data_IF_712324103133
#
_entry.id   IF_712324103133
#
_cell.length_a   1.000
_cell.length_b   1.000
_cell.length_c   1.000
_cell.angle_alpha   90.00
_cell.angle_beta   90.00
_cell.angle_gamma   90.00
#
_symmetry.space_group_name_H-M   'P 1'
#
loop_
_entity.id
_entity.type
_entity.pdbx_description
1 polymer ?
#
# COMPACT_ATOMS: atom_id res chain seq x y z
N UNK A 1 -7.22 10.05 36.00
CA UNK A 1 -7.14 9.61 34.33
C UNK A 1 -7.16 8.03 34.57
N UNK A 2 -7.93 7.14 34.42
CA UNK A 2 -8.11 5.70 34.33
C UNK A 2 -7.75 5.21 32.63
N UNK A 3 -6.46 4.81 32.23
CA UNK A 3 -6.17 4.62 30.90
C UNK A 3 -7.32 3.17 31.15
N UNK A 4 -8.29 3.05 30.84
CA UNK A 4 -8.99 2.04 29.99
C UNK A 4 -8.77 1.23 28.89
N UNK A 5 -8.04 0.72 29.50
CA UNK A 5 -7.79 -0.28 28.31
C UNK A 5 -8.62 -1.31 28.44
N UNK A 6 -9.81 -0.86 27.27
CA UNK A 6 -10.63 -2.00 26.92
C UNK A 6 -9.96 -2.96 26.47
N UNK A 7 -9.49 -3.91 26.78
CA UNK A 7 -8.99 -5.27 26.21
C UNK A 7 -10.25 -6.06 25.90
N UNK A 8 -10.98 -5.76 24.68
CA UNK A 8 -11.78 -6.72 24.13
C UNK A 8 -11.14 -8.34 24.06
N UNK A 9 -11.27 -8.86 25.09
CA UNK A 9 -10.55 -10.13 25.56
C UNK A 9 -11.39 -10.73 24.03
N UNK A 10 -10.59 -11.22 23.49
CA UNK A 10 -10.77 -11.68 22.03
C UNK A 10 -10.85 -13.25 22.76
N UNK A 11 -12.10 -13.82 22.71
CA UNK A 11 -12.78 -15.60 23.77
C UNK A 11 -11.59 -16.19 23.33
N UNK A 12 -10.23 -17.00 24.00
CA UNK A 12 -8.86 -17.58 24.01
C UNK A 12 -9.41 -19.01 23.06
N UNK A 13 -9.03 -18.54 21.62
CA UNK A 13 -9.63 -19.64 21.15
C UNK A 13 -10.00 -19.18 19.43
N UNK A 14 -10.23 -17.90 19.17
CA UNK A 14 -11.30 -17.39 18.21
C UNK A 14 -9.80 -16.59 17.21
N UNK A 15 -8.88 -16.41 17.59
CA UNK A 15 -7.63 -16.07 16.82
C UNK A 15 -7.44 -16.69 15.33
N UNK A 16 -8.12 -16.77 14.22
CA UNK A 16 -7.77 -16.94 13.28
C UNK A 16 -6.19 -17.09 12.79
N UNK A 17 -5.71 -18.25 12.14
CA UNK A 17 -4.87 -18.23 11.53
C UNK A 17 -4.11 -16.90 10.61
N UNK A 18 -4.55 -15.99 10.65
CA UNK A 18 -4.94 -14.83 9.52
C UNK A 18 -5.35 -13.67 10.01
N UNK A 19 -5.45 -12.60 10.57
CA UNK A 19 -6.13 -11.45 10.30
C UNK A 19 -5.70 -10.03 9.53
N UNK A 20 -7.36 -10.10 8.80
CA UNK A 20 -6.70 -8.90 7.20
C UNK A 20 -7.74 -7.36 8.21
N UNK A 21 -7.02 -6.45 7.82
CA UNK A 21 -7.37 -5.13 8.64
C UNK A 21 -7.09 -4.82 6.71
N UNK A 22 -8.53 -4.48 6.04
CA UNK A 22 -8.83 -3.02 4.97
C UNK A 22 -9.17 -2.05 5.38
N UNK A 23 -7.68 -1.17 4.84
CA UNK A 23 -8.02 0.85 5.38
C UNK A 23 -9.27 1.22 4.43
N UNK A 24 -8.42 0.71 2.80
CA UNK A 24 -9.37 1.46 1.56
C UNK A 24 -8.73 0.27 0.60
N UNK A 25 -9.37 0.22 -0.32
CA UNK A 25 -9.26 -0.56 -1.62
C UNK A 25 -9.59 -0.02 -2.63
N UNK A 26 -8.33 0.56 -3.72
CA UNK A 26 -7.96 1.71 -4.82
C UNK A 26 -6.73 0.83 -4.96
N UNK A 27 -6.73 1.41 -6.80
CA UNK A 27 -5.84 0.89 -7.62
C UNK A 27 -4.72 2.19 -7.45
N UNK A 28 -3.69 1.59 -8.11
CA UNK A 28 -2.53 3.04 -8.34
C UNK A 28 -2.67 3.78 -8.90
N UNK A 29 -3.57 3.33 -9.96
CA UNK A 29 -4.16 4.52 -11.02
C UNK A 29 -5.02 5.90 -10.38
N UNK A 30 -5.54 5.12 -9.53
CA UNK A 30 -6.40 6.20 -8.26
C UNK A 30 -5.90 6.80 -7.57
N UNK A 31 -4.79 6.23 -6.92
CA UNK A 31 -4.14 6.70 -5.94
C UNK A 31 -2.92 7.93 -6.31
N UNK A 32 -2.71 7.65 -7.73
CA UNK A 32 -2.05 8.81 -8.49
C UNK A 32 -2.61 10.01 -8.51
N UNK A 33 -4.39 9.77 -9.16
CA UNK A 33 -5.13 10.65 -9.67
C UNK A 33 -5.11 11.54 -8.10
N UNK A 34 -5.25 10.61 -7.07
CA UNK A 34 -5.97 11.80 -5.94
C UNK A 34 -4.45 12.22 -5.84
N UNK A 35 -3.37 11.86 -5.81
CA UNK A 35 -2.15 12.49 -5.38
C UNK A 35 -2.13 13.92 -6.32
N UNK A 36 -2.35 13.88 -7.71
CA UNK A 36 -1.96 15.05 -8.39
C UNK A 36 -3.49 15.52 -8.14
N UNK A 37 -4.51 15.64 -7.92
CA UNK A 37 -5.74 16.33 -7.08
C UNK A 37 -5.39 17.55 -6.05
N UNK A 38 -4.52 16.79 -5.60
CA UNK A 38 -4.28 17.28 -4.34
C UNK A 38 -2.51 18.44 -3.97
N UNK A 39 -1.75 18.08 -5.04
CA UNK A 39 -0.29 17.97 -5.43
C UNK A 39 -0.73 19.51 -6.40
N UNK A 40 -1.72 19.57 -6.97
CA UNK A 40 -1.80 20.66 -8.15
C UNK A 40 -0.49 20.23 -9.15
N UNK A 41 -0.06 19.60 -9.40
CA UNK A 41 1.08 18.67 -10.16
C UNK A 41 0.52 17.54 -10.85
N UNK A 42 1.02 17.27 -12.35
CA UNK A 42 0.64 16.20 -12.86
C UNK A 42 2.19 16.04 -12.48
N UNK A 43 1.99 14.46 -12.55
CA UNK A 43 3.08 13.73 -12.82
C UNK A 43 3.23 12.85 -14.32
N UNK A 44 4.49 12.60 -14.37
CA UNK A 44 5.16 11.54 -15.61
C UNK A 44 4.89 10.06 -15.21
N UNK A 45 3.71 9.30 -15.52
CA UNK A 45 3.66 8.47 -15.74
C UNK A 45 4.08 7.46 -16.86
N UNK A 46 4.78 6.12 -15.96
CA UNK A 46 5.56 5.01 -17.03
C UNK A 46 4.93 4.24 -15.96
N UNK A 47 4.38 2.73 -17.50
CA UNK A 47 3.58 1.77 -16.79
C UNK A 47 4.70 0.54 -17.66
N UNK A 48 5.48 0.43 -16.68
CA UNK A 48 6.62 -1.38 -17.09
C UNK A 48 5.40 -2.29 -17.39
N UNK A 49 5.69 -2.88 -18.47
CA UNK A 49 4.64 -4.03 -19.04
C UNK A 49 5.47 -5.19 -18.24
N UNK A 50 4.20 -6.48 -18.03
CA UNK A 50 4.64 -7.27 -17.02
C UNK A 50 5.90 -8.27 -17.60
N UNK A 51 6.43 -8.38 -18.85
CA UNK A 51 7.70 -8.97 -19.41
C UNK A 51 8.80 -8.07 -19.03
N UNK A 52 8.76 -7.17 -18.86
CA UNK A 52 9.65 -6.46 -18.10
C UNK A 52 10.06 -6.28 -16.67
N UNK A 53 8.87 -6.33 -16.37
CA UNK A 53 8.86 -6.58 -14.34
C UNK A 53 9.45 -8.17 -14.27
N UNK A 54 9.41 -8.90 -15.28
CA UNK A 54 9.84 -10.48 -15.06
C UNK A 54 11.34 -10.56 -15.28
N UNK A 55 11.79 -9.35 -15.91
CA UNK A 55 12.73 -9.38 -16.02
C UNK A 55 13.81 -8.76 -14.80
N UNK A 56 13.09 -8.82 -14.08
CA UNK A 56 13.99 -7.58 -12.32
C UNK A 56 14.07 -6.31 -13.41
N UNK A 57 13.36 -5.44 -14.49
CA UNK A 57 13.55 -4.37 -14.80
C UNK A 57 12.51 -3.52 -14.35
N UNK A 58 12.41 -2.80 -14.12
CA UNK A 58 11.89 -1.17 -14.08
C UNK A 58 12.16 0.35 -14.50
N UNK A 59 11.18 1.12 -14.31
CA UNK A 59 11.65 2.42 -15.19
C UNK A 59 12.45 2.94 -13.82
N UNK A 60 13.44 3.38 -14.10
CA UNK A 60 14.75 4.26 -13.21
C UNK A 60 13.88 5.65 -12.66
N UNK A 61 13.31 5.59 -11.58
CA UNK A 61 12.81 7.53 -11.28
C UNK A 61 14.18 8.19 -10.48
N UNK A 62 14.16 9.34 -10.97
CA UNK A 62 14.60 10.23 -10.24
C UNK A 62 15.32 10.19 -8.88
N UNK A 63 14.25 9.60 -7.78
CA UNK A 63 14.95 9.24 -6.70
C UNK A 63 15.57 7.92 -6.77
N UNK A 64 16.14 7.08 -7.29
CA UNK A 64 16.32 5.97 -7.61
C UNK A 64 18.10 5.95 -7.13
N UNK A 65 18.43 6.48 -7.83
CA UNK A 65 20.18 6.92 -7.90
C UNK A 65 20.88 7.35 -6.44
N UNK A 66 19.75 7.75 -5.68
CA UNK A 66 20.35 8.01 -3.79
C UNK A 66 20.28 6.61 -3.11
N UNK A 67 19.60 5.85 -3.63
CA UNK A 67 20.08 4.48 -2.92
C UNK A 67 21.45 3.24 -3.58
N UNK A 68 21.67 3.43 -4.46
CA UNK A 68 22.61 3.03 -5.21
C UNK A 68 23.67 3.22 -4.10
N UNK A 69 24.36 3.79 -3.41
CA UNK A 69 25.45 3.69 -2.57
C UNK A 69 24.57 2.80 -1.37
N UNK A 70 23.94 1.92 -0.90
CA UNK A 70 22.90 1.26 -0.16
C UNK A 70 22.86 -0.23 -0.37
N UNK A 71 22.32 -0.03 -1.68
CA UNK A 71 21.68 -0.72 -3.04
C UNK A 71 22.40 -1.03 -4.05
N UNK A 72 22.78 -1.69 -4.44
CA UNK A 72 22.84 -2.28 -5.82
C UNK A 72 21.82 -1.97 -6.72
N UNK A 73 21.96 -1.34 -7.77
CA UNK A 73 20.73 -0.84 -8.85
C UNK A 73 19.98 -2.43 -9.50
N UNK A 74 20.83 -3.70 -9.18
CA UNK A 74 19.62 -4.68 -9.96
C UNK A 74 19.36 -5.19 -9.08
N UNK A 75 19.94 -4.87 -7.50
CA UNK A 75 19.03 -5.14 -6.65
C UNK A 75 17.77 -4.64 -6.30
N UNK A 76 17.88 -3.47 -6.04
CA UNK A 76 16.50 -2.67 -5.74
C UNK A 76 15.69 -2.42 -6.69
N UNK A 77 15.84 -2.48 -7.97
CA UNK A 77 14.90 -2.60 -9.25
C UNK A 77 14.35 -4.05 -9.43
N UNK A 78 15.16 -5.03 -9.40
CA UNK A 78 14.80 -6.66 -8.67
C UNK A 78 13.62 -6.44 -7.72
N UNK A 79 14.52 -5.94 -6.76
CA UNK A 79 12.58 -5.74 -5.27
C UNK A 79 11.61 -4.84 -6.28
N UNK A 80 11.95 -3.93 -6.88
CA UNK A 80 10.25 -3.17 -7.22
C UNK A 80 9.39 -4.00 -8.35
N UNK A 81 10.40 -4.38 -8.86
CA UNK A 81 10.04 -5.24 -10.43
C UNK A 81 9.20 -6.34 -9.58
N UNK A 82 9.49 -7.06 -8.88
CA UNK A 82 8.83 -8.21 -8.08
C UNK A 82 7.62 -7.76 -7.35
N UNK A 83 7.73 -6.64 -6.74
CA UNK A 83 6.25 -5.79 -6.18
C UNK A 83 5.06 -5.41 -7.40
N UNK A 84 6.03 -5.27 -8.36
CA UNK A 84 4.91 -4.79 -9.90
C UNK A 84 4.45 -6.16 -9.96
N UNK A 85 5.08 -7.26 -10.28
CA UNK A 85 4.67 -7.90 -10.41
C UNK A 85 3.36 -8.77 -9.57
N UNK A 86 3.68 -9.09 -8.34
CA UNK A 86 2.92 -8.68 -7.07
C UNK A 86 1.13 -8.11 -7.52
N UNK A 87 1.73 -6.78 -7.72
CA UNK A 87 0.48 -6.15 -8.12
C UNK A 87 -0.77 -6.39 -9.04
N UNK A 88 0.32 -7.01 -10.22
CA UNK A 88 -0.28 -7.15 -11.49
C UNK A 88 -1.29 -8.10 -11.35
N UNK A 89 -0.72 -9.52 -10.54
CA UNK A 89 -1.01 -10.88 -10.53
C UNK A 89 -2.16 -10.86 -9.27
N UNK A 90 -2.67 -10.05 -8.94
CA UNK A 90 -3.72 -9.63 -7.52
C UNK A 90 -3.19 -10.14 -6.79
N UNK A 91 -1.78 -9.96 -5.91
CA UNK A 91 -1.45 -11.39 -4.77
C UNK A 91 -2.30 -9.93 -4.01
N UNK A 92 -2.21 -8.25 -4.05
CA UNK A 92 -2.20 -7.29 -3.05
C UNK A 92 -4.21 -7.43 -2.98
N UNK A 93 -4.89 -7.69 -4.23
CA UNK A 93 -5.78 -7.50 -3.85
C UNK A 93 -7.00 -8.94 -3.21
N UNK A 94 -6.80 -8.85 -1.82
CA UNK A 94 -7.20 -9.25 -0.76
C UNK A 94 -8.86 -9.54 -0.61
N UNK A 95 -9.35 -10.32 -0.97
CA UNK A 95 -10.75 -10.95 -0.72
C UNK A 95 -11.08 -11.47 0.17
N UNK A 96 -11.11 -11.37 1.67
CA UNK A 96 -10.82 -12.34 2.80
C UNK A 96 -12.49 -12.64 3.32
N UNK A 97 -12.73 -13.96 3.90
CA UNK A 97 -14.29 -13.60 3.66
C UNK A 97 -14.88 -13.37 5.08
N UNK A 98 -13.49 -12.59 5.68
CA UNK A 98 -13.74 -12.08 7.21
C UNK A 98 -12.81 -11.07 7.43
N UNK A 99 -13.03 -9.64 7.87
CA UNK A 99 -12.22 -8.77 8.39
C UNK A 99 -12.26 -8.12 9.74
N UNK A 100 -11.48 -7.64 10.54
CA UNK A 100 -11.31 -6.93 11.52
C UNK A 100 -12.02 -6.06 11.80
N UNK A 101 -12.25 -5.21 10.24
CA UNK A 101 -13.29 -4.20 10.07
C UNK A 101 -14.49 -4.37 10.64
N UNK A 102 -15.33 -5.66 10.04
CA UNK A 102 -16.81 -5.93 10.91
C UNK A 102 -16.61 -6.11 12.18
N UNK A 103 -15.98 -6.74 12.84
CA UNK A 103 -15.38 -7.03 14.15
C UNK A 103 -15.45 -5.47 15.00
N UNK A 104 -14.29 -4.48 14.15
CA UNK A 104 -14.44 -3.46 14.91
C UNK A 104 -15.21 -1.96 14.22
N UNK A 105 -16.68 -2.15 14.05
CA UNK A 105 -16.96 -1.33 13.10
C UNK A 105 -16.72 -0.11 13.91
N UNK A 106 -16.77 0.56 15.21
CA UNK A 106 -16.44 1.78 15.67
C UNK A 106 -15.59 2.27 14.97
N UNK A 107 -14.33 1.30 15.19
CA UNK A 107 -13.12 2.05 14.63
C UNK A 107 -13.09 2.09 13.19
N UNK A 108 -12.92 3.55 12.30
CA UNK A 108 -12.89 3.83 10.74
C UNK A 108 -11.69 4.22 10.67
N UNK A 109 -10.81 3.20 9.56
CA UNK A 109 -9.87 3.24 8.82
C UNK A 109 -9.86 4.72 8.40
N UNK A 110 -8.46 5.14 8.09
CA UNK A 110 -8.16 6.78 6.81
C UNK A 110 -8.52 6.00 5.67
N UNK A 111 -9.36 6.85 4.48
CA UNK A 111 -9.05 6.57 3.15
C UNK A 111 -7.63 7.15 2.70
N UNK A 112 -7.43 6.33 1.82
CA UNK A 112 -6.02 6.99 0.68
C UNK A 112 -6.45 8.56 1.12
N UNK A 113 -7.83 8.87 0.19
CA UNK A 113 -8.04 10.41 -0.06
C UNK A 113 -7.23 11.34 1.49
N UNK A 114 -8.40 10.67 2.58
CA UNK A 114 -7.98 11.65 3.82
C UNK A 114 -6.69 11.98 4.04
N UNK A 115 -5.80 10.56 4.37
CA UNK A 115 -4.35 10.55 4.49
C UNK A 115 -3.51 11.43 3.04
N UNK A 116 -3.42 11.50 2.25
CA UNK A 116 -2.85 12.31 0.85
C UNK A 116 -3.30 13.66 0.97
N UNK A 117 -4.59 13.77 1.57
CA UNK A 117 -5.21 15.09 1.71
C UNK A 117 -4.53 15.58 2.53
N UNK A 118 -4.00 15.22 4.13
CA UNK A 118 -3.36 15.65 5.00
C UNK A 118 -1.94 15.57 4.71
N UNK A 119 -0.96 15.12 4.48
CA UNK A 119 -0.17 15.30 4.12
C UNK A 119 0.36 16.38 3.24
N UNK A 120 -0.50 17.03 2.09
CA UNK A 120 -0.39 18.34 1.09
C UNK A 120 -0.94 19.84 2.40
N UNK A 121 -1.80 19.55 3.02
CA UNK A 121 -2.34 20.36 4.08
C UNK A 121 -0.75 21.16 4.86
N UNK A 122 -0.25 19.88 5.00
CA UNK A 122 1.20 20.75 6.28
C UNK A 122 1.91 21.37 5.38
#
# INVERSE_FOLDING_TARGET
MDIFLTTSAYPKGQVGKESYIIGDKITFNEFIRIAESFSGTRFTIEHDSIDRLKTGQITELPCHPMFYPFFPKEILQGMFAGIGVMFETGVFDLTPSHTLNEEFRSIKPKSVKELVSEFYRA
#
